data_IF_898995879378
#
_entry.id   IF_898995879378
#
_cell.length_a   1.000
_cell.length_b   1.000
_cell.length_c   1.000
_cell.angle_alpha   90.00
_cell.angle_beta   90.00
_cell.angle_gamma   90.00
#
_symmetry.space_group_name_H-M   'P 1'
#
loop_
_entity.id
_entity.type
_entity.pdbx_description
1 polymer ?
#
# COMPACT_ATOMS: atom_id res chain seq x y z
N UNK A 1 19.19 38.06 -8.79
CA UNK A 1 18.65 36.84 -8.85
C UNK A 1 19.10 36.18 -9.77
N UNK A 2 19.30 34.62 -9.25
CA UNK A 2 19.81 33.28 -9.86
C UNK A 2 18.83 32.16 -10.54
N UNK A 3 18.20 32.67 -11.61
CA UNK A 3 17.01 31.58 -12.07
C UNK A 3 17.33 30.06 -11.99
N UNK A 4 19.39 30.15 -12.11
CA UNK A 4 19.64 28.76 -12.16
C UNK A 4 19.33 27.84 -10.80
N UNK A 5 20.14 29.01 -9.69
CA UNK A 5 19.43 27.71 -8.50
C UNK A 5 18.51 28.11 -8.16
N UNK A 6 17.27 28.55 -8.49
CA UNK A 6 15.84 28.54 -7.91
C UNK A 6 15.37 27.10 -8.97
N UNK A 7 15.73 27.05 -10.36
CA UNK A 7 15.79 26.15 -11.24
C UNK A 7 16.05 24.79 -10.60
N UNK A 8 17.44 24.63 -9.80
CA UNK A 8 17.87 23.58 -9.49
C UNK A 8 17.20 23.03 -7.76
N UNK A 9 16.84 24.16 -7.06
CA UNK A 9 15.88 24.15 -5.77
C UNK A 9 14.68 22.91 -6.19
N UNK A 10 13.88 23.86 -7.12
CA UNK A 10 12.75 23.21 -7.26
C UNK A 10 12.78 21.80 -8.29
N UNK A 11 13.89 21.50 -8.92
CA UNK A 11 14.23 20.20 -9.76
C UNK A 11 14.70 19.47 -8.02
N UNK A 12 15.66 19.75 -7.39
CA UNK A 12 15.50 19.08 -5.93
C UNK A 12 14.47 18.17 -5.28
N UNK A 13 13.51 19.39 -5.27
CA UNK A 13 11.64 19.25 -4.42
C UNK A 13 11.15 18.27 -5.05
N UNK A 14 11.43 18.26 -6.53
CA UNK A 14 10.23 17.51 -7.29
C UNK A 14 11.31 16.16 -7.31
N UNK A 15 12.26 16.01 -7.24
CA UNK A 15 12.88 14.44 -7.26
C UNK A 15 12.63 14.14 -5.35
N UNK A 16 12.77 14.66 -4.46
CA UNK A 16 12.28 14.22 -3.31
C UNK A 16 11.03 13.81 -3.46
N UNK A 17 9.93 14.81 -3.59
CA UNK A 17 8.67 14.41 -3.66
C UNK A 17 8.09 13.08 -4.56
N UNK A 18 9.22 12.88 -5.27
CA UNK A 18 8.72 11.66 -6.74
C UNK A 18 9.39 10.52 -5.39
N UNK A 19 9.89 10.51 -4.94
CA UNK A 19 11.08 9.31 -4.16
C UNK A 19 10.01 9.00 -3.24
N UNK A 20 9.20 9.68 -2.11
CA UNK A 20 8.25 9.82 -1.64
C UNK A 20 7.02 9.24 -1.72
N UNK A 21 6.55 9.87 -3.12
CA UNK A 21 5.65 8.87 -3.65
C UNK A 21 5.89 7.64 -4.25
N UNK A 22 6.90 7.04 -4.42
CA UNK A 22 7.45 5.98 -5.17
C UNK A 22 7.53 4.68 -3.48
N UNK A 23 8.03 5.15 -2.37
CA UNK A 23 8.41 4.75 -0.70
C UNK A 23 6.31 4.08 -0.51
N UNK A 24 5.70 5.42 -1.49
CA UNK A 24 4.27 5.45 -0.50
C UNK A 24 3.63 4.57 -1.48
N UNK A 25 3.75 3.96 -2.49
CA UNK A 25 2.86 3.20 -3.32
C UNK A 25 3.66 1.88 -2.95
N UNK A 26 4.89 1.59 -2.70
CA UNK A 26 5.65 -0.19 -2.25
C UNK A 26 4.49 -0.63 -0.50
N UNK A 27 4.37 1.13 0.24
CA UNK A 27 4.19 0.24 0.83
C UNK A 27 2.53 0.00 1.00
N UNK A 28 1.71 0.29 0.12
CA UNK A 28 0.73 0.97 0.10
C UNK A 28 0.18 -0.67 -0.96
N UNK A 29 1.04 -1.07 -2.06
CA UNK A 29 0.88 -2.62 -2.47
C UNK A 29 1.47 -3.41 -1.67
N UNK A 30 1.70 -3.53 -0.73
CA UNK A 30 2.36 -4.33 0.66
C UNK A 30 1.16 -3.93 1.58
N UNK A 31 0.47 -3.16 1.97
CA UNK A 31 -0.59 -3.66 2.53
C UNK A 31 -1.35 -3.70 1.84
N UNK A 32 -1.96 -3.50 0.68
CA UNK A 32 -3.30 -4.44 0.06
C UNK A 32 -3.05 -6.23 -0.50
N UNK A 33 -1.11 -6.63 -0.26
CA UNK A 33 -1.27 -7.89 -0.25
C UNK A 33 -1.82 -8.84 1.08
N UNK A 34 -1.75 -8.04 2.27
CA UNK A 34 -2.15 -8.51 3.74
C UNK A 34 -3.77 -7.96 3.54
N UNK A 35 -4.20 -7.42 2.75
CA UNK A 35 -5.91 -7.30 2.63
C UNK A 35 -6.09 -8.37 2.04
N UNK A 36 -5.70 -8.82 1.16
CA UNK A 36 -5.94 -10.12 0.66
C UNK A 36 -5.66 -11.16 0.91
N UNK A 37 -4.50 -11.61 1.88
CA UNK A 37 -4.61 -12.90 2.46
C UNK A 37 -5.42 -12.70 3.32
N UNK A 38 -5.45 -11.52 4.24
CA UNK A 38 -6.61 -11.09 5.57
C UNK A 38 -8.17 -11.64 5.12
N UNK A 39 -8.47 -11.21 3.87
CA UNK A 39 -9.54 -11.54 3.30
C UNK A 39 -9.95 -13.03 3.46
N UNK A 40 -8.73 -13.97 2.35
CA UNK A 40 -8.57 -15.09 2.41
C UNK A 40 -9.15 -16.06 3.87
N UNK A 41 -8.10 -15.42 4.79
CA UNK A 41 -8.46 -16.27 6.18
C UNK A 41 -9.71 -15.88 6.39
N UNK A 42 -10.26 -14.87 6.46
CA UNK A 42 -11.64 -15.09 6.80
C UNK A 42 -12.33 -15.78 6.47
N UNK A 43 -12.64 -15.66 4.86
CA UNK A 43 -13.12 -16.53 4.08
C UNK A 43 -13.15 -17.88 4.57
N UNK A 44 -11.88 -18.64 4.58
CA UNK A 44 -11.44 -19.79 5.79
C UNK A 44 -12.19 -20.21 6.79
N UNK A 45 -12.08 -18.95 7.73
CA UNK A 45 -12.85 -19.03 8.65
C UNK A 45 -14.35 -19.30 8.99
N UNK A 46 -14.96 -18.19 8.11
CA UNK A 46 -16.52 -18.73 7.79
C UNK A 46 -16.75 -19.94 7.52
N UNK A 47 -16.03 -20.48 6.32
CA UNK A 47 -16.56 -21.77 5.85
C UNK A 47 -16.46 -22.89 6.91
N UNK A 48 -16.01 -22.58 7.70
CA UNK A 48 -15.34 -23.70 9.23
C UNK A 48 -16.35 -22.99 9.98
N UNK A 49 -17.32 -22.29 9.89
CA UNK A 49 -17.90 -22.55 10.92
C UNK A 49 -19.22 -22.71 10.37
N UNK A 50 -19.60 -22.67 8.89
CA UNK A 50 -20.68 -23.42 8.16
C UNK A 50 -21.03 -24.52 8.13
N UNK A 51 -19.61 -25.76 8.32
CA UNK A 51 -19.44 -26.79 8.39
C UNK A 51 -19.78 -26.80 9.88
N UNK A 52 -19.52 -26.67 10.94
CA UNK A 52 -19.71 -26.65 12.03
C UNK A 52 -21.22 -26.78 12.92
N UNK A 53 -22.07 -25.38 11.86
CA UNK A 53 -23.58 -25.38 12.18
C UNK A 53 -24.22 -26.55 11.32
N UNK A 54 -23.46 -26.96 10.35
CA UNK A 54 -24.38 -27.91 9.71
C UNK A 54 -24.43 -29.54 10.27
N UNK A 55 -23.22 -29.78 11.44
CA UNK A 55 -23.13 -31.10 11.81
C UNK A 55 -24.28 -31.30 12.94
N UNK A 56 -24.81 -30.45 13.35
CA UNK A 56 -25.85 -29.93 14.27
C UNK A 56 -27.20 -29.89 13.75
#
# INVERSE_FOLDING_TARGET
MDLQKELDKKTEEIKKVVEEINQLQQVLNARNQDVLRLDGAIKQLQDLLKEDKKEN
#
